data_IF_691504743670
#
_entry.id   IF_691504743670
#
_cell.length_a   1.000
_cell.length_b   1.000
_cell.length_c   1.000
_cell.angle_alpha   90.00
_cell.angle_beta   90.00
_cell.angle_gamma   90.00
#
_symmetry.space_group_name_H-M   'P 1'
#
loop_
_entity.id
_entity.type
_entity.pdbx_description
1 polymer ?
#
# COMPACT_ATOMS: atom_id res chain seq x y z
N UNK A 1 3.25 2.47 8.88
CA UNK A 1 3.83 1.29 9.48
C UNK A 1 3.58 1.23 11.32
N UNK A 2 3.30 0.22 11.75
CA UNK A 2 2.60 -0.34 13.28
C UNK A 2 4.13 -0.12 13.85
N UNK A 3 4.01 0.13 15.40
CA UNK A 3 4.90 0.59 16.27
C UNK A 3 5.40 -0.55 16.00
N UNK A 4 5.36 -2.23 16.26
CA UNK A 4 5.74 -3.61 16.11
C UNK A 4 6.38 -3.51 15.38
N UNK A 5 5.67 -3.63 13.60
CA UNK A 5 6.76 -3.40 12.39
C UNK A 5 7.73 -2.52 12.61
N UNK A 6 8.02 -1.66 13.20
CA UNK A 6 9.15 -0.61 12.93
C UNK A 6 10.23 -1.13 14.10
N UNK A 7 9.91 -1.65 15.24
CA UNK A 7 11.09 -2.39 16.06
C UNK A 7 11.53 -3.74 15.10
N UNK A 8 10.38 -4.59 14.56
CA UNK A 8 10.89 -5.75 13.68
C UNK A 8 12.41 -5.26 13.08
N UNK A 9 11.77 -4.19 12.02
CA UNK A 9 12.49 -4.02 10.76
C UNK A 9 13.84 -3.30 11.09
N UNK A 10 13.97 -2.32 12.36
CA UNK A 10 15.02 -2.07 13.30
C UNK A 10 15.92 -3.16 13.61
N UNK A 11 15.38 -4.21 13.92
CA UNK A 11 16.20 -5.43 14.71
C UNK A 11 16.95 -5.97 13.30
N UNK A 12 16.12 -5.98 12.39
CA UNK A 12 16.10 -7.00 11.72
C UNK A 12 17.30 -6.62 9.88
N UNK A 13 17.25 -5.18 10.10
CA UNK A 13 18.34 -4.35 9.17
C UNK A 13 19.42 -4.36 10.53
N UNK A 14 19.61 -4.00 11.69
CA UNK A 14 20.65 -4.32 12.40
C UNK A 14 21.45 -5.82 12.40
N UNK A 15 20.65 -6.90 12.18
CA UNK A 15 21.52 -8.06 12.24
C UNK A 15 21.92 -8.69 10.69
N UNK A 16 21.14 -7.64 9.48
CA UNK A 16 21.77 -7.67 7.94
C UNK A 16 23.07 -6.87 7.95
N UNK A 17 23.20 -5.85 8.49
CA UNK A 17 24.72 -5.29 9.09
C UNK A 17 25.71 -6.01 9.43
N UNK A 18 25.25 -6.79 10.81
CA UNK A 18 26.08 -7.30 11.60
C UNK A 18 26.72 -8.68 10.47
N UNK A 19 25.44 -9.23 9.29
CA UNK A 19 26.14 -10.55 8.59
C UNK A 19 27.27 -9.84 7.98
N UNK A 20 27.86 -8.56 7.75
CA UNK A 20 28.67 -7.93 6.76
C UNK A 20 29.96 -7.29 7.68
N UNK A 21 29.29 -6.99 8.68
CA UNK A 21 30.58 -6.21 9.25
C UNK A 21 31.17 -6.93 10.24
N UNK A 22 30.45 -8.53 10.92
CA UNK A 22 31.49 -9.08 11.81
C UNK A 22 32.52 -10.04 10.89
N UNK A 23 32.39 -10.35 9.54
CA UNK A 23 33.25 -10.82 8.33
C UNK A 23 34.28 -10.04 8.43
N UNK A 24 33.87 -8.75 7.52
CA UNK A 24 34.92 -7.55 7.54
C UNK A 24 35.85 -7.21 8.98
N UNK A 25 35.32 -7.04 9.91
CA UNK A 25 36.18 -6.84 11.44
C UNK A 25 37.06 -7.85 11.46
N UNK A 26 36.50 -9.38 11.21
CA UNK A 26 37.76 -10.24 11.39
C UNK A 26 38.57 -10.23 10.44
N UNK A 27 38.51 -9.98 9.29
CA UNK A 27 39.57 -9.86 8.42
C UNK A 27 40.21 -8.68 8.57
N UNK A 28 39.77 -7.01 9.05
CA UNK A 28 40.66 -6.24 9.61
C UNK A 28 41.51 -6.86 10.57
N UNK A 29 41.43 -7.67 11.49
CA UNK A 29 42.08 -8.14 12.87
C UNK A 29 42.66 -8.77 12.70
N UNK A 30 42.43 -9.97 11.25
CA UNK A 30 43.65 -10.72 10.96
C UNK A 30 44.80 -9.84 10.34
N UNK A 31 44.87 -8.45 9.89
CA UNK A 31 46.08 -7.77 9.04
C UNK A 31 46.64 -7.33 10.11
N UNK A 32 48.22 -7.31 9.53
CA UNK A 32 49.25 -7.40 10.59
C UNK A 32 49.42 -5.56 10.54
N UNK A 33 48.15 -4.88 10.95
CA UNK A 33 48.38 -3.74 11.22
C UNK A 33 48.86 -2.98 12.93
N UNK A 34 49.44 -1.72 13.14
CA UNK A 34 49.90 -1.40 14.19
C UNK A 34 48.92 -1.00 14.93
N UNK A 35 48.30 -0.78 16.48
CA UNK A 35 47.74 -1.29 17.28
C UNK A 35 46.76 0.37 17.35
N UNK A 36 47.59 1.35 16.56
CA UNK A 36 47.01 2.95 16.49
C UNK A 36 46.11 2.74 15.37
N UNK A 37 46.67 2.18 14.40
CA UNK A 37 45.92 2.04 12.45
C UNK A 37 45.03 1.01 13.05
N UNK A 38 44.88 -0.19 13.89
CA UNK A 38 43.76 -1.12 14.15
C UNK A 38 42.69 -0.58 14.52
N UNK A 39 42.73 0.63 15.84
CA UNK A 39 42.05 1.13 16.68
C UNK A 39 41.47 2.36 15.66
N UNK A 40 41.72 2.98 14.91
CA UNK A 40 41.19 3.65 14.32
C UNK A 40 40.31 3.55 12.86
N UNK A 41 40.53 2.03 12.09
CA UNK A 41 39.81 1.09 11.46
C UNK A 41 38.77 0.87 12.35
N UNK A 42 39.03 0.15 13.46
CA UNK A 42 37.67 -0.51 14.41
C UNK A 42 36.95 0.57 14.75
N UNK A 43 37.04 1.52 15.00
CA UNK A 43 36.45 2.71 15.44
C UNK A 43 35.76 3.65 14.09
N UNK A 44 36.26 3.16 13.03
CA UNK A 44 35.63 3.38 11.37
C UNK A 44 34.42 2.66 11.11
N UNK A 45 35.33 1.35 11.22
CA UNK A 45 33.92 0.32 10.65
C UNK A 45 32.98 0.15 11.69
N UNK A 46 32.96 0.55 12.62
CA UNK A 46 31.60 0.75 13.83
C UNK A 46 30.71 1.78 13.20
N UNK A 47 31.26 2.84 13.08
CA UNK A 47 31.01 4.44 12.48
C UNK A 47 30.22 3.78 11.35
N UNK A 48 30.55 3.22 10.06
CA UNK A 48 30.17 2.65 8.83
C UNK A 48 28.70 1.79 9.27
N UNK A 49 29.43 0.78 10.46
CA UNK A 49 28.12 0.06 10.36
C UNK A 49 26.67 0.82 11.36
N UNK A 50 26.74 1.73 11.85
CA UNK A 50 25.67 2.30 12.21
C UNK A 50 25.77 3.30 11.44
N UNK A 51 26.15 4.15 10.42
CA UNK A 51 25.12 5.11 9.33
C UNK A 51 24.49 3.58 8.67
N UNK A 52 25.14 2.43 8.01
CA UNK A 52 24.73 1.68 7.05
C UNK A 52 23.35 1.08 7.53
N UNK A 53 23.25 0.86 9.06
CA UNK A 53 22.14 0.41 9.64
C UNK A 53 21.01 1.44 9.82
N UNK A 54 21.22 2.66 9.87
CA UNK A 54 20.25 3.76 9.49
C UNK A 54 19.75 4.14 8.46
N UNK A 55 20.39 4.05 7.37
CA UNK A 55 20.52 4.00 6.34
C UNK A 55 19.32 2.89 5.70
N UNK A 56 19.42 1.93 6.13
CA UNK A 56 18.69 0.81 5.69
C UNK A 56 17.35 0.74 6.29
N UNK A 57 17.23 0.74 7.65
CA UNK A 57 15.83 1.28 8.30
C UNK A 57 15.43 2.21 7.67
N UNK A 58 15.83 3.58 7.58
CA UNK A 58 15.14 5.00 6.77
C UNK A 58 14.56 4.79 5.60
N UNK A 59 15.68 3.45 4.66
CA UNK A 59 15.02 3.37 3.49
C UNK A 59 13.61 2.00 3.61
N UNK A 60 13.59 1.26 4.29
CA UNK A 60 12.68 0.21 4.48
C UNK A 60 11.57 0.89 5.02
N UNK A 61 11.69 1.81 6.16
CA UNK A 61 10.94 2.47 6.75
C UNK A 61 9.73 3.66 5.32
N UNK A 62 10.61 4.37 4.91
CA UNK A 62 9.94 4.63 3.76
C UNK A 62 9.31 4.28 2.27
N UNK A 63 9.71 2.88 2.39
CA UNK A 63 9.11 2.44 0.99
C UNK A 63 7.99 1.48 1.99
N UNK A 64 8.01 1.34 2.98
CA UNK A 64 6.70 0.52 3.85
C UNK A 64 5.25 1.79 4.11
N UNK A 65 6.25 3.32 4.04
CA UNK A 65 4.76 4.42 4.07
C UNK A 65 4.25 4.50 2.64
N UNK A 66 5.25 4.57 2.17
CA UNK A 66 4.75 4.75 0.52
C UNK A 66 3.67 3.62 -0.17
N UNK A 67 4.15 2.59 0.67
CA UNK A 67 3.07 1.50 0.09
C UNK A 67 1.67 1.56 0.70
N UNK A 68 1.86 1.69 1.79
CA UNK A 68 0.55 2.00 2.99
C UNK A 68 -0.28 3.33 2.33
N UNK A 69 0.38 4.26 2.02
CA UNK A 69 0.04 5.39 1.24
C UNK A 69 -0.85 4.76 -0.23
N UNK A 70 0.09 4.65 -0.60
CA UNK A 70 -0.28 4.10 -2.24
C UNK A 70 -1.21 3.03 -2.59
N UNK A 71 -1.58 2.04 -1.16
CA UNK A 71 -2.63 1.15 -1.26
C UNK A 71 -4.23 1.86 -0.78
N UNK A 72 -4.21 3.16 -0.18
CA UNK A 72 -5.48 3.86 -0.07
C UNK A 72 -5.68 4.73 -1.01
N UNK A 73 -4.97 4.82 -1.71
CA UNK A 73 -4.74 5.89 -3.14
C UNK A 73 -5.58 4.99 -4.08
N UNK A 74 -5.17 3.71 -4.12
CA UNK A 74 -5.82 2.45 -4.93
C UNK A 74 -6.73 2.56 -4.76
N UNK A 75 -7.35 2.26 -3.30
CA UNK A 75 -8.56 1.84 -2.56
C UNK A 75 -9.57 2.65 -3.63
N UNK A 76 -9.08 4.06 -2.99
CA UNK A 76 -9.69 5.35 -3.16
C UNK A 76 -10.30 5.87 -4.71
N UNK A 77 -9.50 5.03 -5.67
CA UNK A 77 -9.41 5.47 -7.37
C UNK A 77 -10.03 4.35 -7.71
N UNK A 78 -10.12 2.93 -7.04
CA UNK A 78 -10.70 1.62 -7.67
C UNK A 78 -12.45 2.07 -6.87
N UNK A 79 -12.82 2.89 -6.40
CA UNK A 79 -14.19 3.24 -5.61
C UNK A 79 -14.53 3.95 -6.60
N UNK A 80 -13.84 5.13 -6.65
CA UNK A 80 -14.22 6.21 -7.49
C UNK A 80 -14.62 5.79 -9.02
N UNK A 81 -13.93 4.98 -9.54
CA UNK A 81 -13.80 4.50 -11.20
C UNK A 81 -15.54 3.33 -11.04
N UNK A 82 -15.24 2.61 -10.07
CA UNK A 82 -16.36 1.59 -9.97
C UNK A 82 -17.95 2.44 -9.59
N UNK A 83 -17.62 3.49 -8.97
CA UNK A 83 -19.28 4.20 -8.57
C UNK A 83 -19.76 5.14 -10.36
N UNK A 84 -18.46 5.47 -10.42
CA UNK A 84 -18.43 6.00 -12.42
C UNK A 84 -19.32 5.10 -13.12
N UNK A 85 -18.59 3.96 -13.20
CA UNK A 85 -19.00 2.63 -14.19
C UNK A 85 -20.54 2.65 -14.29
N UNK A 86 -21.37 2.13 -12.47
CA UNK A 86 -22.36 2.53 -12.18
C UNK A 86 -23.22 3.47 -12.04
N UNK A 87 -23.14 4.70 -12.55
CA UNK A 87 -24.02 5.88 -11.94
C UNK A 87 -24.32 6.33 -11.15
N UNK A 88 -23.82 5.90 -9.72
CA UNK A 88 -23.78 6.24 -8.45
C UNK A 88 -23.21 7.28 -7.65
N UNK A 89 -23.73 8.41 -7.70
CA UNK A 89 -23.75 9.40 -7.14
C UNK A 89 -22.79 9.68 -6.06
N UNK A 90 -21.49 10.23 -5.94
CA UNK A 90 -20.50 10.40 -4.59
C UNK A 90 -20.20 11.86 -4.09
N UNK A 91 -19.90 12.39 -3.21
CA UNK A 91 -18.64 13.29 -2.99
C UNK A 91 -17.33 13.28 -2.26
N UNK A 92 -16.75 13.78 -2.88
CA UNK A 92 -15.11 13.52 -2.03
C UNK A 92 -15.00 14.05 -1.27
N UNK A 93 -14.08 13.65 -0.14
CA UNK A 93 -13.90 14.55 1.12
C UNK A 93 -12.43 14.55 1.76
N UNK A 94 -11.48 15.48 1.52
CA UNK A 94 -10.50 15.62 2.29
C UNK A 94 -10.23 15.26 3.75
N UNK A 95 -9.82 14.63 3.66
CA UNK A 95 -9.08 13.86 5.36
C UNK A 95 -8.04 14.68 5.54
N UNK A 96 -7.86 15.43 5.75
CA UNK A 96 -6.80 16.43 6.67
C UNK A 96 -6.25 15.55 7.76
N UNK A 97 -5.29 15.18 7.75
CA UNK A 97 -4.28 14.15 8.49
C UNK A 97 -3.06 15.19 8.86
N UNK A 98 -2.34 15.25 9.80
CA UNK A 98 -1.36 16.25 10.19
C UNK A 98 -0.10 15.77 9.37
N UNK A 99 0.17 14.66 8.75
CA UNK A 99 1.49 13.97 7.62
C UNK A 99 1.03 14.06 6.70
N UNK A 100 -0.57 13.57 5.78
CA UNK A 100 -0.98 13.41 4.92
C UNK A 100 -2.09 13.78 4.41
N UNK A 101 -2.42 14.04 2.57
CA UNK A 101 -3.68 14.40 2.41
C UNK A 101 -4.20 13.43 2.13
N UNK A 102 -5.19 12.52 2.83
CA UNK A 102 -5.85 11.28 2.59
C UNK A 102 -7.46 11.69 2.29
N UNK A 103 -7.77 10.95 0.99
CA UNK A 103 -9.23 11.32 0.32
C UNK A 103 -9.96 9.60 0.68
N UNK A 104 -11.53 10.31 1.02
CA UNK A 104 -12.47 9.56 1.44
C UNK A 104 -13.81 9.81 0.05
N UNK A 105 -14.19 8.81 -0.56
CA UNK A 105 -15.74 8.56 -1.31
C UNK A 105 -16.62 8.26 0.51
N UNK A 106 -17.44 9.26 -0.15
CA UNK A 106 -18.77 9.49 0.26
C UNK A 106 -20.21 9.16 -0.59
N UNK A 107 -20.65 8.06 -0.57
CA UNK A 107 -21.51 7.91 -1.43
C UNK A 107 -23.04 7.17 -0.81
N UNK A 108 -24.08 7.26 -1.62
CA UNK A 108 -25.17 6.58 -0.78
C UNK A 108 -25.01 5.09 -1.38
N UNK A 109 -25.62 4.07 -0.59
CA UNK A 109 -25.36 2.66 -0.82
C UNK A 109 -26.57 2.56 -1.38
N UNK A 110 -26.43 1.60 -2.76
CA UNK A 110 -27.19 0.88 -3.78
C UNK A 110 -28.15 0.25 -3.01
N UNK A 111 -26.95 -0.81 -2.86
CA UNK A 111 -28.18 -2.25 -2.59
C UNK A 111 -26.67 -3.16 -2.01
N UNK A 112 -26.84 -4.28 -1.28
CA UNK A 112 -25.98 -4.80 -0.43
C UNK A 112 -24.66 -5.59 -1.49
N UNK A 113 -25.24 -5.82 -2.77
CA UNK A 113 -24.68 -6.45 -3.91
C UNK A 113 -23.98 -6.24 -4.77
N UNK A 114 -24.14 -4.70 -5.14
CA UNK A 114 -23.50 -3.26 -5.67
C UNK A 114 -22.62 -3.02 -4.41
N UNK A 115 -22.37 -3.04 -3.23
CA UNK A 115 -21.43 -2.99 -1.95
C UNK A 115 -20.28 -4.16 -2.00
N UNK A 116 -20.77 -4.88 -2.26
CA UNK A 116 -20.17 -6.39 -2.20
C UNK A 116 -19.36 -6.16 -3.56
N UNK A 117 -19.20 -5.99 -5.06
CA UNK A 117 -18.84 -5.92 -5.91
C UNK A 117 -18.15 -5.01 -6.15
N UNK A 118 -18.25 -4.01 -5.05
CA UNK A 118 -17.27 -2.32 -5.44
C UNK A 118 -16.01 -3.08 -4.71
N UNK A 119 -15.84 -3.91 -3.12
CA UNK A 119 -15.18 -4.53 -2.44
C UNK A 119 -14.63 -5.56 -3.38
N UNK A 120 -14.49 -5.98 -3.94
CA UNK A 120 -14.42 -6.96 -4.91
C UNK A 120 -13.08 -6.21 -6.21
N UNK A 121 -13.85 -5.56 -6.49
CA UNK A 121 -12.90 -4.56 -7.53
C UNK A 121 -11.94 -4.07 -7.24
N UNK A 122 -12.16 -3.52 -5.79
CA UNK A 122 -11.09 -2.83 -4.90
C UNK A 122 -9.65 -4.17 -4.83
N UNK A 123 -10.35 -4.91 -4.28
CA UNK A 123 -9.62 -6.34 -4.17
C UNK A 123 -8.69 -6.62 -5.69
N UNK A 124 -9.50 -6.17 -6.44
CA UNK A 124 -8.60 -6.78 -8.16
C UNK A 124 -8.03 -5.80 -8.35
N UNK A 125 -7.92 -4.37 -7.92
CA UNK A 125 -7.33 -3.19 -8.07
C UNK A 125 -5.92 -3.56 -7.64
N UNK A 126 -6.01 -3.91 -6.20
CA UNK A 126 -4.89 -3.47 -5.45
C UNK A 126 -3.86 -4.86 -5.49
N UNK A 127 -4.62 -6.14 -5.86
CA UNK A 127 -3.57 -7.45 -6.07
C UNK A 127 -3.00 -7.41 -7.47
N UNK A 128 -3.55 -6.37 -8.61
CA UNK A 128 -3.26 -6.52 -9.90
C UNK A 128 -2.24 -5.12 -9.84
N UNK A 129 -1.78 -4.13 -9.28
CA UNK A 129 -1.28 -2.72 -9.41
C UNK A 129 0.16 -3.22 -9.51
N UNK A 130 1.32 -2.49 -10.18
CA UNK A 130 2.45 -2.59 -9.97
C UNK A 130 3.00 -1.51 -9.07
N UNK A 131 4.15 -2.53 -8.14
CA UNK A 131 4.83 -2.25 -7.19
C UNK A 131 4.29 -1.79 -6.12
N UNK A 132 3.69 -2.47 -5.21
CA UNK A 132 2.31 -2.05 -4.52
C UNK A 132 2.51 -3.68 -3.88
N UNK A 133 2.56 -3.71 -2.43
CA UNK A 133 2.01 -5.17 -1.80
C UNK A 133 0.93 -4.45 -1.02
N UNK A 134 -0.22 -5.35 -1.43
CA UNK A 134 -1.12 -5.39 -0.15
C UNK A 134 -0.95 -6.01 1.29
N UNK A 135 -1.17 -5.15 1.95
CA UNK A 135 -1.22 -5.49 3.49
C UNK A 135 -2.06 -6.52 4.14
N UNK A 136 -1.62 -7.54 5.20
CA UNK A 136 -2.69 -8.12 5.67
C UNK A 136 -3.71 -7.20 6.26
N UNK A 137 -3.31 -6.45 7.03
CA UNK A 137 -4.80 -5.11 7.27
C UNK A 137 -5.75 -4.20 6.49
N UNK A 138 -5.01 -4.29 5.07
CA UNK A 138 -5.95 -4.04 3.59
C UNK A 138 -6.30 -5.26 3.28
N UNK A 139 -5.94 -6.23 3.31
CA UNK A 139 -6.80 -7.40 2.76
C UNK A 139 -7.60 -7.76 3.95
N UNK A 140 -7.82 -7.91 4.63
CA UNK A 140 -8.57 -8.00 6.07
C UNK A 140 -10.35 -6.67 5.66
N UNK A 141 -9.25 -5.64 5.39
CA UNK A 141 -10.09 -4.36 5.59
C UNK A 141 -10.93 -4.25 4.31
N UNK A 142 -10.74 -4.79 3.42
CA UNK A 142 -11.86 -5.33 2.02
C UNK A 142 -12.66 -6.36 1.98
N UNK A 143 -11.90 -7.23 2.94
CA UNK A 143 -12.92 -8.82 2.77
C UNK A 143 -13.79 -7.94 4.15
N UNK A 144 -13.51 -7.61 4.93
CA UNK A 144 -15.01 -7.34 6.25
C UNK A 144 -15.61 -6.39 5.26
N UNK A 145 -15.41 -5.37 4.64
CA UNK A 145 -16.78 -4.30 3.70
C UNK A 145 -16.98 -5.77 2.70
N UNK A 146 -16.17 -6.64 2.11
CA UNK A 146 -17.26 -7.31 1.25
C UNK A 146 -18.23 -8.36 2.44
N UNK A 147 -17.55 -9.10 3.51
CA UNK A 147 -18.60 -10.55 4.73
C UNK A 147 -19.24 -8.93 5.15
N UNK A 148 -19.18 -7.50 5.32
CA UNK A 148 -20.43 -6.99 6.28
C UNK A 148 -21.97 -6.52 5.26
N UNK A 149 -22.02 -6.94 4.19
CA UNK A 149 -22.68 -6.70 3.12
C UNK A 149 -23.67 -7.93 2.37
N UNK A 150 -22.85 -8.95 2.95
CA UNK A 150 -23.48 -10.47 3.40
C UNK A 150 -25.38 -10.51 3.66
N UNK A 151 -26.37 -10.65 2.57
CA UNK A 151 -27.68 -9.99 3.17
C UNK A 151 -27.34 -11.50 3.91
N UNK A 152 -27.02 -13.15 3.68
CA UNK A 152 -26.92 -14.33 3.98
C UNK A 152 -25.79 -15.11 4.85
N UNK A 153 -26.09 -16.01 6.07
CA UNK A 153 -25.02 -16.08 6.59
C UNK A 153 -24.41 -17.23 5.62
N UNK A 154 -23.39 -16.94 5.13
CA UNK A 154 -22.61 -17.94 3.91
C UNK A 154 -21.49 -18.78 4.91
N UNK A 155 -21.40 -19.88 4.54
CA UNK A 155 -19.93 -21.18 4.83
C UNK A 155 -18.96 -20.63 4.53
N UNK A 156 -17.83 -21.04 4.81
CA UNK A 156 -16.23 -20.57 4.35
C UNK A 156 -16.07 -21.26 2.79
N UNK A 157 -16.74 -21.82 2.43
CA UNK A 157 -16.70 -22.65 1.21
C UNK A 157 -17.97 -21.57 0.02
N UNK A 158 -18.72 -21.11 0.77
CA UNK A 158 -19.87 -20.75 0.04
C UNK A 158 -19.37 -19.28 -0.47
N UNK A 159 -18.67 -18.60 0.81
CA UNK A 159 -17.85 -17.19 0.56
C UNK A 159 -16.94 -17.34 -0.32
N UNK A 160 -15.86 -18.34 -0.73
CA UNK A 160 -14.87 -18.42 -1.75
C UNK A 160 -15.39 -18.71 -2.91
N UNK A 161 -16.40 -20.01 -2.82
CA UNK A 161 -16.99 -19.58 -4.30
C UNK A 161 -17.70 -18.32 -4.57
N UNK A 162 -18.48 -17.61 -3.70
CA UNK A 162 -19.06 -16.40 -4.59
C UNK A 162 -18.32 -15.41 -4.52
N UNK A 163 -17.33 -15.04 -3.69
CA UNK A 163 -16.00 -14.44 -4.21
C UNK A 163 -15.39 -14.61 -5.48
N UNK A 164 -14.93 -15.67 -6.16
CA UNK A 164 -14.62 -16.07 -6.97
C UNK A 164 -15.28 -16.17 -8.15
N UNK A 165 -16.88 -16.16 -7.99
CA UNK A 165 -17.66 -15.35 -9.05
C UNK A 165 -17.78 -14.21 -9.79
N UNK A 166 -17.71 -13.29 -8.19
CA UNK A 166 -17.99 -12.33 -8.43
C UNK A 166 -16.47 -11.37 -9.10
N UNK A 167 -15.41 -12.19 -8.61
CA UNK A 167 -14.03 -11.90 -9.02
C UNK A 167 -13.82 -12.25 -10.50
N UNK A 168 -14.56 -12.75 -11.56
CA UNK A 168 -14.40 -13.05 -12.64
C UNK A 168 -15.57 -12.56 -13.29
N UNK A 169 -16.61 -12.23 -13.03
CA UNK A 169 -17.81 -10.76 -13.33
C UNK A 169 -16.90 -10.07 -13.96
N UNK A 170 -16.31 -9.05 -12.47
CA UNK A 170 -15.96 -7.92 -12.37
C UNK A 170 -14.44 -7.46 -13.52
N UNK A 171 -13.53 -9.00 -13.59
CA UNK A 171 -12.22 -9.14 -14.41
C UNK A 171 -12.28 -8.35 -15.76
N UNK A 172 -13.31 -8.08 -16.62
CA UNK A 172 -13.36 -7.58 -17.73
C UNK A 172 -13.25 -6.19 -17.26
N UNK A 173 -14.20 -5.84 -16.61
CA UNK A 173 -14.18 -4.27 -16.00
C UNK A 173 -12.85 -3.82 -15.19
N UNK A 174 -12.68 -4.93 -14.31
CA UNK A 174 -11.15 -4.38 -14.46
C UNK A 174 -10.08 -4.71 -15.38
N UNK A 175 -9.81 -5.05 -16.54
CA UNK A 175 -8.38 -4.77 -17.28
C UNK A 175 -9.16 -3.23 -18.10
N UNK A 176 -9.98 -2.97 -18.55
CA UNK A 176 -10.24 -2.04 -19.12
C UNK A 176 -10.20 -0.71 -18.42
N UNK A 177 -10.12 -0.66 -17.11
CA UNK A 177 -10.40 0.34 -16.10
C UNK A 177 -8.78 0.68 -15.31
N UNK A 178 -7.60 -0.23 -15.58
CA UNK A 178 -6.90 -0.37 -14.49
C UNK A 178 -5.88 0.78 -15.00
N UNK A 179 -5.57 1.04 -16.54
CA UNK A 179 -4.89 2.47 -16.91
C UNK A 179 -5.78 3.74 -15.93
N UNK A 180 -7.15 3.85 -16.31
CA UNK A 180 -8.17 5.06 -15.69
C UNK A 180 -7.40 5.18 -13.88
N UNK A 181 -7.56 3.89 -13.24
CA UNK A 181 -7.09 3.61 -11.78
C UNK A 181 -5.71 4.20 -11.58
N UNK A 182 -4.79 3.43 -12.14
CA UNK A 182 -3.46 4.35 -12.54
C UNK A 182 -3.49 5.94 -12.70
N UNK A 183 -4.14 6.37 -13.49
CA UNK A 183 -3.80 7.93 -14.03
C UNK A 183 -4.67 8.70 -12.54
N UNK A 184 -5.46 8.34 -11.87
CA UNK A 184 -6.50 8.51 -10.94
C UNK A 184 -5.41 8.74 -9.84
N UNK A 185 -4.37 7.18 -9.60
CA UNK A 185 -3.73 7.20 -7.91
C UNK A 185 -2.64 8.04 -8.41
N UNK A 186 -2.05 8.33 -9.49
CA UNK A 186 -0.75 9.07 -10.08
C UNK A 186 -0.91 10.87 -9.63
N UNK A 187 -2.37 11.51 -9.74
CA UNK A 187 -3.25 12.63 -10.02
C UNK A 187 -3.18 13.14 -8.32
N UNK A 188 -3.56 12.07 -7.66
CA UNK A 188 -3.96 12.45 -6.31
C UNK A 188 -2.89 12.76 -5.60
N UNK A 189 -1.58 11.91 -5.73
CA UNK A 189 0.03 11.95 -5.21
C UNK A 189 0.25 13.04 -5.30
N UNK A 190 0.04 14.16 -6.61
CA UNK A 190 0.30 15.47 -6.52
C UNK A 190 -0.73 16.77 -6.46
N UNK A 191 -2.38 16.44 -6.00
CA UNK A 191 -3.11 17.17 -6.07
C UNK A 191 -3.38 17.04 -4.53
N UNK A 192 -3.59 18.27 -3.61
CA UNK A 192 -4.48 18.15 -2.63
C UNK A 192 -5.77 18.74 -2.74
N UNK A 193 -6.54 19.26 -4.06
CA UNK A 193 -7.62 19.49 -4.05
C UNK A 193 -8.62 19.16 -4.27
N UNK A 194 -9.81 19.00 -3.37
CA UNK A 194 -10.99 18.01 -3.85
C UNK A 194 -11.63 18.02 -5.35
N UNK A 195 -11.84 18.93 -5.72
CA UNK A 195 -12.53 19.59 -7.04
C UNK A 195 -11.90 19.91 -7.96
N UNK A 196 -10.51 19.96 -8.30
CA UNK A 196 -9.52 19.09 -9.01
C UNK A 196 -9.83 17.97 -9.28
N UNK A 197 -9.61 16.66 -8.17
CA UNK A 197 -9.37 15.15 -8.80
C UNK A 197 -11.36 15.59 -9.07
N UNK A 198 -12.20 15.10 -8.68
CA UNK A 198 -13.51 14.99 -8.90
C UNK A 198 -14.02 15.71 -10.23
N UNK A 199 -13.18 16.57 -11.09
CA UNK A 199 -13.27 17.24 -12.10
C UNK A 199 -12.49 16.39 -13.16
N UNK A 200 -11.05 15.94 -12.93
CA UNK A 200 -10.28 14.89 -13.54
C UNK A 200 -10.70 13.71 -13.40
N UNK A 201 -11.25 13.27 -12.52
CA UNK A 201 -12.35 11.68 -12.60
C UNK A 201 -13.40 11.85 -13.62
N UNK A 202 -14.26 12.99 -13.81
CA UNK A 202 -15.51 12.98 -14.09
C UNK A 202 -15.16 12.78 -15.60
N UNK A 203 -13.98 13.73 -16.11
CA UNK A 203 -13.41 13.45 -17.56
C UNK A 203 -13.17 12.36 -18.10
N UNK A 204 -11.99 11.70 -17.31
CA UNK A 204 -11.79 10.36 -17.23
C UNK A 204 -12.23 9.05 -17.52
N UNK A 205 -13.25 8.83 -16.85
CA UNK A 205 -14.51 8.10 -16.81
C UNK A 205 -15.80 8.10 -18.02
N UNK A 206 -16.19 9.45 -18.32
CA UNK A 206 -16.99 9.98 -19.49
C UNK A 206 -16.56 9.91 -20.57
N UNK A 207 -15.39 10.05 -20.59
CA UNK A 207 -14.71 9.96 -22.51
C UNK A 207 -14.05 9.08 -22.59
N UNK A 208 -14.90 7.59 -22.40
CA UNK A 208 -15.27 6.03 -22.61
C UNK A 208 -16.16 5.96 -23.11
#
# INVERSE_FOLDING_TARGET
MEPSLKKIVYIGSLFLVLLIMVPLTKYVAAQNLSDIILFITTISLANISCLLHIFIYKKIETKAKYNDYSQRNIIFASTVVFLELNGISYTIQKKENKEQFSFSVNWKKKDAATEQLRAIFCSLCIHNFKGITPTQQTKWAIQNDWEENLETNLTIEEKKRLWKKQSKSLQFHFKNNKKTVNQIHKFIQKNSNSEMIKNFVEELVKKK
#
